data_IF_029012718282
#
_entry.id   IF_029012718282
#
_cell.length_a   1.000
_cell.length_b   1.000
_cell.length_c   1.000
_cell.angle_alpha   90.00
_cell.angle_beta   90.00
_cell.angle_gamma   90.00
#
_symmetry.space_group_name_H-M   'P 1'
#
loop_
_entity.id
_entity.type
_entity.pdbx_description
1 polymer ?
#
# COMPACT_ATOMS: atom_id res chain seq x y z
N UNK A 1 13.74 -11.21 -29.68
CA UNK A 1 14.00 -10.79 -28.50
C UNK A 1 14.01 -12.54 -27.84
N UNK A 2 14.91 -13.14 -27.38
CA UNK A 2 15.92 -13.95 -26.43
C UNK A 2 14.63 -14.11 -25.10
N UNK A 3 13.61 -15.25 -25.13
CA UNK A 3 13.19 -15.31 -23.89
C UNK A 3 14.56 -15.66 -22.75
N UNK A 4 14.80 -15.10 -21.60
CA UNK A 4 15.28 -15.40 -20.78
C UNK A 4 15.15 -16.61 -19.98
N UNK A 5 15.43 -17.43 -19.85
CA UNK A 5 14.92 -18.77 -18.87
C UNK A 5 14.86 -17.97 -17.43
N UNK A 6 13.45 -18.71 -16.27
CA UNK A 6 13.16 -17.80 -14.95
C UNK A 6 14.75 -18.38 -14.24
N UNK A 7 15.42 -18.93 -14.70
CA UNK A 7 16.57 -19.37 -13.55
C UNK A 7 17.77 -18.47 -13.78
N UNK A 8 17.95 -17.63 -15.35
CA UNK A 8 18.45 -16.86 -15.55
C UNK A 8 17.89 -15.05 -14.69
N UNK A 9 16.58 -15.09 -15.30
CA UNK A 9 15.81 -13.98 -14.56
C UNK A 9 16.18 -13.95 -13.20
N UNK A 10 16.15 -15.32 -12.39
CA UNK A 10 16.51 -15.03 -10.35
C UNK A 10 17.72 -14.77 -10.45
N UNK A 11 19.04 -15.01 -11.54
CA UNK A 11 20.73 -15.08 -10.87
C UNK A 11 20.99 -13.36 -11.13
N UNK A 12 19.92 -12.71 -12.74
CA UNK A 12 20.24 -11.44 -12.75
C UNK A 12 19.68 -10.59 -11.66
N UNK A 13 18.21 -11.08 -11.28
CA UNK A 13 17.20 -10.32 -9.86
C UNK A 13 18.51 -10.19 -8.73
N UNK A 14 19.14 -10.90 -8.47
CA UNK A 14 20.34 -11.20 -6.99
C UNK A 14 21.54 -10.12 -7.45
N UNK A 15 22.05 -9.70 -8.92
CA UNK A 15 22.96 -9.26 -9.33
C UNK A 15 22.63 -7.91 -9.44
N UNK A 16 23.34 -6.99 -8.65
CA UNK A 16 23.36 -5.13 -8.81
C UNK A 16 23.64 -5.14 -10.10
N UNK A 17 24.36 -5.31 -10.97
CA UNK A 17 25.38 -4.40 -12.13
C UNK A 17 23.71 -5.13 -13.28
N UNK A 18 23.25 -6.47 -13.04
CA UNK A 18 21.96 -6.80 -14.19
C UNK A 18 20.83 -6.64 -13.36
N UNK A 19 20.57 -6.35 -12.28
CA UNK A 19 18.91 -5.32 -12.16
C UNK A 19 18.71 -4.18 -12.49
N UNK A 20 18.04 -4.14 -13.25
CA UNK A 20 17.64 -2.41 -14.29
C UNK A 20 16.17 -3.02 -14.59
N UNK A 21 15.48 -1.62 -15.04
CA UNK A 21 14.65 -1.37 -15.11
C UNK A 21 13.97 -2.43 -16.22
N UNK A 22 15.25 -2.94 -17.60
CA UNK A 22 14.91 -3.77 -18.68
C UNK A 22 14.42 -5.18 -17.93
N UNK A 23 14.87 -5.08 -16.99
CA UNK A 23 14.98 -6.62 -16.59
C UNK A 23 13.69 -6.70 -15.54
N UNK A 24 13.32 -5.66 -15.14
CA UNK A 24 11.94 -5.71 -14.24
C UNK A 24 10.67 -5.55 -15.11
N UNK A 25 10.56 -4.96 -16.39
CA UNK A 25 10.15 -5.01 -17.64
C UNK A 25 10.08 -6.78 -18.17
N UNK A 26 11.29 -7.61 -17.93
CA UNK A 26 11.13 -8.41 -18.42
C UNK A 26 10.06 -9.53 -17.60
N UNK A 27 10.48 -8.90 -16.63
CA UNK A 27 9.67 -9.62 -15.24
C UNK A 27 8.49 -9.88 -15.67
N UNK A 28 7.63 -8.14 -15.75
CA UNK A 28 6.63 -8.00 -16.27
C UNK A 28 5.88 -8.71 -17.44
N UNK A 29 6.53 -8.84 -18.62
CA UNK A 29 5.92 -9.37 -19.68
C UNK A 29 6.17 -11.10 -19.66
N UNK A 30 7.60 -11.85 -18.72
CA UNK A 30 7.25 -13.02 -18.64
C UNK A 30 6.31 -13.81 -17.66
N UNK A 31 5.79 -12.55 -16.85
CA UNK A 31 5.41 -13.58 -15.76
C UNK A 31 3.78 -12.85 -15.22
N UNK A 32 3.41 -11.72 -15.86
CA UNK A 32 2.67 -10.65 -15.39
C UNK A 32 1.20 -10.42 -16.82
N UNK A 33 2.57 -10.03 -17.68
CA UNK A 33 1.51 -9.76 -18.92
C UNK A 33 0.74 -11.32 -19.76
N UNK A 34 1.28 -12.75 -19.50
CA UNK A 34 -0.12 -13.49 -19.77
C UNK A 34 -1.40 -13.57 -19.09
N UNK A 35 -1.34 -13.22 -18.37
CA UNK A 35 -2.80 -13.14 -17.19
C UNK A 35 -3.53 -11.80 -17.64
N UNK A 36 -2.90 -10.42 -18.33
CA UNK A 36 -3.58 -9.56 -18.35
C UNK A 36 -4.31 -9.67 -19.73
N UNK A 37 -5.35 -9.06 -19.99
CA UNK A 37 -6.10 -8.44 -21.59
C UNK A 37 -5.86 -7.29 -21.95
N UNK A 38 -4.89 -7.19 -22.88
CA UNK A 38 -4.51 -5.80 -23.50
C UNK A 38 -5.89 -5.39 -24.35
N UNK A 39 -6.62 -4.44 -23.16
CA UNK A 39 -8.24 -3.57 -23.89
C UNK A 39 -7.33 -2.83 -24.86
N UNK A 40 -6.58 -2.39 -24.92
CA UNK A 40 -6.15 -1.18 -25.59
C UNK A 40 -5.83 -1.55 -26.65
N UNK A 41 -5.61 -2.30 -27.53
CA UNK A 41 -5.42 -2.99 -28.81
C UNK A 41 -6.20 -3.84 -29.44
N UNK A 42 -7.46 -3.30 -30.06
CA UNK A 42 -7.88 -4.17 -30.41
C UNK A 42 -7.96 -5.40 -31.35
N UNK A 43 -6.84 -4.82 -32.46
CA UNK A 43 -6.16 -5.53 -33.29
C UNK A 43 -5.19 -6.94 -32.62
N UNK A 44 -4.79 -6.66 -31.72
CA UNK A 44 -3.85 -7.73 -30.91
C UNK A 44 -4.57 -8.25 -29.86
N UNK A 45 -5.72 -8.33 -29.96
CA UNK A 45 -6.92 -9.29 -28.73
C UNK A 45 -6.04 -11.10 -28.89
N UNK A 46 -5.26 -11.08 -28.48
CA UNK A 46 -4.82 -12.45 -28.00
C UNK A 46 -6.08 -13.11 -27.48
N UNK A 47 -6.64 -14.32 -27.99
CA UNK A 47 -7.79 -14.98 -28.10
C UNK A 47 -7.46 -15.49 -26.02
N UNK A 48 -8.59 -15.20 -25.70
CA UNK A 48 -8.55 -15.31 -24.00
C UNK A 48 -8.01 -16.77 -24.16
N UNK A 49 -7.12 -17.14 -23.23
CA UNK A 49 -6.53 -18.07 -23.13
C UNK A 49 -7.80 -19.23 -22.61
N UNK A 50 -7.92 -20.63 -23.43
CA UNK A 50 -9.08 -21.16 -22.69
C UNK A 50 -8.97 -21.63 -21.14
N UNK A 51 -9.44 -21.71 -20.26
CA UNK A 51 -9.47 -22.21 -19.06
C UNK A 51 -8.72 -23.00 -18.42
N UNK A 52 -8.19 -24.04 -19.39
CA UNK A 52 -7.44 -25.55 -19.33
C UNK A 52 -6.05 -24.54 -19.68
N UNK A 53 -5.88 -24.16 -20.92
CA UNK A 53 -4.70 -23.58 -20.77
C UNK A 53 -3.86 -21.92 -19.57
N UNK A 54 -4.89 -21.34 -19.15
CA UNK A 54 -5.20 -20.72 -18.14
C UNK A 54 -4.19 -21.48 -16.84
N UNK A 55 -4.99 -22.06 -16.58
CA UNK A 55 -4.71 -23.09 -15.37
C UNK A 55 -3.55 -23.88 -15.28
N UNK A 56 -2.74 -24.13 -16.53
CA UNK A 56 -1.64 -25.30 -16.77
C UNK A 56 -0.65 -23.33 -16.72
N UNK A 57 -0.64 -22.56 -16.93
CA UNK A 57 0.20 -21.32 -16.87
C UNK A 57 0.63 -20.91 -15.49
N UNK A 58 -1.17 -20.82 -14.60
CA UNK A 58 -1.10 -20.40 -13.40
C UNK A 58 0.02 -21.38 -12.33
N UNK A 59 -0.43 -22.73 -12.87
CA UNK A 59 0.44 -23.76 -12.00
C UNK A 59 2.35 -23.97 -12.68
N UNK A 60 2.26 -23.42 -13.66
CA UNK A 60 3.81 -22.81 -13.65
C UNK A 60 4.36 -22.14 -13.64
N UNK A 61 3.38 -20.48 -13.64
CA UNK A 61 4.04 -19.47 -12.96
C UNK A 61 4.08 -18.85 -11.92
N UNK A 62 2.77 -19.42 -11.30
CA UNK A 62 2.90 -19.18 -9.41
C UNK A 62 3.77 -19.44 -8.63
N UNK A 63 4.65 -20.73 -8.93
CA UNK A 63 6.01 -20.80 -8.12
C UNK A 63 7.23 -19.97 -8.23
N UNK A 64 7.42 -19.60 -9.31
CA UNK A 64 8.11 -18.94 -10.22
C UNK A 64 8.16 -17.28 -9.35
N UNK A 65 6.62 -16.55 -9.59
CA UNK A 65 6.41 -15.66 -9.08
C UNK A 65 6.69 -15.31 -7.63
N UNK A 66 6.57 -16.85 -7.04
CA UNK A 66 6.69 -16.29 -5.24
C UNK A 66 7.91 -16.52 -4.95
N UNK A 67 8.84 -17.32 -5.81
CA UNK A 67 10.61 -16.97 -5.64
C UNK A 67 10.77 -15.68 -6.39
N UNK A 68 10.14 -15.29 -6.93
CA UNK A 68 10.91 -13.81 -7.42
C UNK A 68 10.50 -12.70 -6.00
N UNK A 69 9.10 -12.89 -5.23
CA UNK A 69 8.87 -11.97 -4.43
C UNK A 69 9.76 -12.15 -3.49
N UNK A 70 10.25 -13.51 -2.70
CA UNK A 70 10.79 -14.24 -2.02
C UNK A 70 12.49 -13.37 -2.08
N UNK A 71 13.04 -14.00 -3.35
CA UNK A 71 14.10 -13.45 -3.39
C UNK A 71 14.64 -12.33 -3.35
N UNK A 72 13.67 -11.31 -4.08
CA UNK A 72 13.45 -9.50 -4.03
C UNK A 72 13.93 -9.45 -2.91
N UNK A 73 12.78 -9.63 -1.81
CA UNK A 73 13.00 -9.79 0.07
C UNK A 73 14.48 -9.86 0.47
N UNK A 74 14.88 -10.48 -0.01
CA UNK A 74 15.96 -11.00 0.71
C UNK A 74 16.43 -10.10 0.47
N UNK A 75 16.86 -9.87 -1.06
CA UNK A 75 18.19 -8.53 -1.91
C UNK A 75 18.05 -7.60 -1.27
N UNK A 76 16.42 -6.97 -1.08
CA UNK A 76 16.08 -5.66 -0.46
C UNK A 76 16.69 -5.67 0.83
N UNK A 77 17.04 -6.68 1.82
CA UNK A 77 17.21 -6.59 3.23
C UNK A 77 18.75 -6.59 3.11
N UNK A 78 19.58 -7.35 2.33
CA UNK A 78 21.08 -7.27 1.82
C UNK A 78 21.55 -6.04 1.40
N UNK A 79 20.72 -5.19 0.24
CA UNK A 79 21.04 -4.09 -0.14
C UNK A 79 21.18 -2.77 1.21
N UNK A 80 20.29 -3.12 1.89
CA UNK A 80 19.94 -2.19 3.35
C UNK A 80 21.61 -2.09 4.21
N UNK A 81 21.56 -3.42 3.77
CA UNK A 81 23.31 -3.96 5.17
C UNK A 81 24.41 -3.40 4.51
N UNK A 82 24.81 -3.51 3.24
CA UNK A 82 25.64 -3.06 1.95
C UNK A 82 25.53 -1.53 1.84
N UNK A 83 24.40 -1.29 1.56
CA UNK A 83 25.07 0.01 1.15
C UNK A 83 25.81 0.56 -0.07
N UNK A 84 25.26 0.33 -1.43
CA UNK A 84 26.13 0.18 -1.99
C UNK A 84 25.97 1.92 -2.77
N UNK A 85 26.66 2.22 -3.98
CA UNK A 85 26.76 3.58 -4.56
C UNK A 85 25.43 4.28 -4.82
N UNK A 86 25.41 4.78 -4.51
CA UNK A 86 23.41 5.14 -4.73
C UNK A 86 23.16 5.78 -5.83
N UNK A 87 23.46 6.13 -6.73
CA UNK A 87 23.42 5.63 -8.27
C UNK A 87 22.62 4.03 -8.50
N UNK A 88 23.95 2.94 -7.98
CA UNK A 88 23.10 1.44 -8.12
C UNK A 88 22.32 1.44 -7.14
N UNK A 89 22.24 1.78 -5.79
CA UNK A 89 20.78 1.39 -5.08
C UNK A 89 19.47 1.39 -5.42
N UNK A 90 20.00 3.55 -5.94
CA UNK A 90 18.25 3.65 -6.62
C UNK A 90 17.61 2.72 -8.01
N UNK A 91 18.66 2.23 -8.87
CA UNK A 91 18.04 1.66 -9.70
C UNK A 91 17.87 0.35 -9.19
N UNK A 92 18.50 -0.72 -8.50
CA UNK A 92 18.39 -2.02 -8.26
C UNK A 92 16.68 -1.80 -7.19
N UNK A 93 16.66 -0.73 -6.30
CA UNK A 93 15.68 -0.69 -5.96
C UNK A 93 14.51 -0.43 -6.21
N UNK A 94 14.62 0.20 -7.35
CA UNK A 94 13.09 0.20 -8.34
C UNK A 94 13.04 -0.88 -9.23
N UNK A 95 14.26 -1.67 -9.50
CA UNK A 95 14.45 -2.91 -10.31
C UNK A 95 13.42 -3.96 -9.78
N UNK A 96 14.05 -4.38 -7.85
CA UNK A 96 13.39 -4.88 -7.09
C UNK A 96 11.91 -5.36 -6.98
N UNK A 97 11.42 -3.36 -6.58
CA UNK A 97 10.17 -3.15 -6.50
C UNK A 97 9.20 -3.68 -7.00
N UNK A 98 9.21 -3.27 -8.40
CA UNK A 98 8.55 -3.15 -9.25
C UNK A 98 8.96 -4.52 -10.44
N UNK A 99 9.60 -5.13 -10.07
CA UNK A 99 9.42 -6.90 -10.23
C UNK A 99 8.89 -7.67 -9.59
N UNK A 100 8.81 -7.15 -8.04
CA UNK A 100 7.97 -7.65 -7.45
C UNK A 100 6.37 -7.37 -7.09
N UNK A 101 6.21 -5.90 -7.20
CA UNK A 101 4.57 -6.04 -7.20
C UNK A 101 4.13 -6.90 -9.07
N UNK A 102 4.96 -6.64 -9.97
CA UNK A 102 4.63 -7.37 -11.26
C UNK A 102 4.57 -8.65 -10.88
N UNK A 103 5.31 -9.64 -9.79
CA UNK A 103 4.71 -10.74 -9.62
C UNK A 103 3.72 -11.02 -8.85
N UNK A 104 3.67 -9.98 -7.79
CA UNK A 104 2.27 -10.18 -6.62
C UNK A 104 1.20 -10.04 -7.50
N UNK A 105 1.10 -9.10 -8.41
CA UNK A 105 -0.14 -8.72 -9.07
C UNK A 105 -0.66 -10.29 -9.63
N UNK A 106 0.53 -10.84 -10.66
CA UNK A 106 0.13 -11.95 -10.91
C UNK A 106 -0.21 -13.34 -10.43
N UNK A 107 0.12 -13.39 -9.07
CA UNK A 107 -0.33 -14.04 -8.21
C UNK A 107 -1.65 -13.81 -7.90
N UNK A 108 -2.36 -12.49 -7.55
CA UNK A 108 -3.39 -12.50 -7.73
C UNK A 108 -4.38 -13.00 -9.52
N UNK A 109 -4.14 -13.00 -10.09
CA UNK A 109 -4.75 -13.53 -10.74
C UNK A 109 -4.46 -14.51 -10.89
N UNK A 110 -3.69 -15.42 -10.36
CA UNK A 110 -3.53 -16.90 -10.76
C UNK A 110 -4.03 -17.36 -9.26
N UNK A 111 -4.33 -16.46 -7.99
CA UNK A 111 -5.24 -16.81 -6.80
C UNK A 111 -6.15 -18.36 -6.98
N UNK A 112 -7.04 -17.89 -7.76
CA UNK A 112 -8.52 -18.86 -7.82
C UNK A 112 -8.03 -20.30 -8.40
N UNK A 113 -6.66 -20.50 -8.78
CA UNK A 113 -6.16 -21.72 -9.73
C UNK A 113 -5.13 -22.28 -8.71
N UNK A 114 -4.81 -21.42 -7.59
CA UNK A 114 -3.41 -22.07 -6.47
C UNK A 114 -3.60 -22.40 -5.52
N UNK A 115 -3.04 -23.17 -4.66
CA UNK A 115 -3.23 -23.49 -3.63
C UNK A 115 -2.69 -23.22 -2.45
N UNK A 116 -2.72 -21.58 -2.90
CA UNK A 116 -1.85 -20.63 -1.92
C UNK A 116 -2.90 -20.45 -0.75
N UNK A 117 -2.45 -20.25 0.56
CA UNK A 117 -2.53 -19.99 1.76
C UNK A 117 -4.12 -18.40 1.64
N UNK A 118 -5.02 -18.30 2.33
CA UNK A 118 -5.42 -17.01 2.23
C UNK A 118 -4.92 -16.36 2.99
N UNK A 119 -5.36 -14.74 2.22
CA UNK A 119 -4.25 -14.14 2.48
C UNK A 119 -2.46 -13.86 2.32
N UNK A 120 -2.51 -15.10 1.89
CA UNK A 120 -0.38 -14.89 1.60
C UNK A 120 -0.14 -14.33 0.91
N UNK A 121 -0.62 -13.59 -0.85
CA UNK A 121 -0.17 -12.93 -1.22
C UNK A 121 0.03 -11.49 -0.45
N UNK A 122 -1.19 -10.88 0.38
CA UNK A 122 -1.40 -9.77 1.04
C UNK A 122 -0.76 -9.61 2.05
N UNK A 123 0.00 -10.68 2.66
CA UNK A 123 0.95 -10.92 3.95
C UNK A 123 2.16 -10.41 3.31
N UNK A 124 3.01 -10.93 2.04
CA UNK A 124 4.00 -10.54 0.91
C UNK A 124 4.11 -8.91 1.20
N UNK A 125 2.67 -8.86 0.30
CA UNK A 125 2.48 -7.23 -0.11
C UNK A 125 3.53 -6.47 0.95
N UNK A 126 2.08 -6.89 2.17
CA UNK A 126 2.51 -6.10 3.09
C UNK A 126 4.35 -5.82 3.47
N UNK A 127 4.99 -7.51 3.87
CA UNK A 127 6.10 -6.95 3.82
C UNK A 127 7.13 -6.47 2.83
N UNK A 128 6.69 -6.52 1.53
CA UNK A 128 7.44 -5.47 0.55
C UNK A 128 7.43 -4.33 0.94
N UNK A 129 6.16 -3.71 1.33
CA UNK A 129 6.27 -2.53 1.71
C UNK A 129 6.56 -1.61 2.67
N UNK A 130 6.55 -2.58 3.86
CA UNK A 130 7.40 -2.82 5.10
C UNK A 130 9.04 -2.65 5.00
N UNK A 131 9.46 -3.09 3.72
CA UNK A 131 11.19 -3.28 3.32
C UNK A 131 10.98 -2.06 2.57
N UNK A 132 10.36 -1.32 2.21
CA UNK A 132 10.13 0.00 1.19
C UNK A 132 10.27 0.96 2.15
N UNK A 133 9.62 0.85 3.16
CA UNK A 133 9.62 1.62 4.13
C UNK A 133 11.12 1.66 4.85
N UNK A 134 11.60 0.81 5.07
CA UNK A 134 12.64 0.49 6.01
C UNK A 134 13.92 1.03 5.17
N UNK A 135 13.84 1.03 3.77
CA UNK A 135 14.52 1.76 2.72
C UNK A 135 14.57 2.77 2.52
N UNK A 136 13.81 3.88 3.29
CA UNK A 136 14.00 5.24 3.21
C UNK A 136 12.89 5.41 1.99
N UNK A 137 12.33 4.53 0.97
CA UNK A 137 11.61 5.27 0.04
C UNK A 137 10.24 5.70 0.15
N UNK A 138 10.01 6.38 1.12
CA UNK A 138 8.45 6.61 1.76
C UNK A 138 7.77 7.23 0.87
N UNK A 139 8.34 7.84 0.29
CA UNK A 139 6.91 8.89 -1.08
C UNK A 139 6.67 7.21 -2.43
N UNK A 140 7.54 6.52 -2.55
CA UNK A 140 6.74 5.22 -3.09
C UNK A 140 6.05 3.91 -2.13
N UNK A 141 6.69 3.66 -0.38
CA UNK A 141 5.65 3.26 0.55
C UNK A 141 4.22 3.59 -0.05
N UNK A 142 4.11 5.27 0.17
CA UNK A 142 2.59 5.61 0.60
C UNK A 142 1.66 5.60 -0.77
N UNK A 143 2.46 5.17 -1.51
CA UNK A 143 1.57 4.62 -2.86
C UNK A 143 1.34 3.84 -2.79
N UNK A 144 1.98 2.49 -2.53
CA UNK A 144 1.68 1.39 -2.72
C UNK A 144 0.92 1.31 -1.75
N UNK A 145 0.86 1.41 -0.15
CA UNK A 145 -0.27 1.87 0.61
C UNK A 145 -1.35 2.09 0.33
N UNK A 146 -1.63 3.10 -0.13
CA UNK A 146 -2.91 3.61 -1.06
C UNK A 146 -3.39 2.18 -1.83
N UNK A 147 -3.10 1.93 -2.87
CA UNK A 147 -3.11 0.63 -3.51
C UNK A 147 -3.78 -0.16 -2.22
N UNK A 148 -2.89 -0.73 -0.89
CA UNK A 148 -2.82 -1.92 -0.57
C UNK A 148 -4.42 -1.80 0.29
N UNK A 149 -4.40 -0.54 0.79
CA UNK A 149 -5.87 0.04 1.21
C UNK A 149 -7.00 -0.46 0.65
N UNK A 150 -6.88 -0.02 -0.51
CA UNK A 150 -8.39 -0.37 -1.78
C UNK A 150 -8.28 -2.04 -2.11
N UNK A 151 -7.08 -3.11 -2.03
CA UNK A 151 -7.16 -4.25 -1.97
C UNK A 151 -7.94 -4.45 -0.62
N UNK A 152 -7.45 -4.52 0.93
CA UNK A 152 -7.79 -5.21 2.02
C UNK A 152 -9.43 -4.46 1.86
N UNK A 153 -9.85 -3.16 1.34
CA UNK A 153 -11.18 -2.96 1.59
C UNK A 153 -12.21 -3.59 0.32
N UNK A 154 -11.64 -4.33 -0.89
CA UNK A 154 -11.99 -5.00 -1.67
C UNK A 154 -12.34 -6.63 -0.71
N UNK A 155 -11.23 -6.89 -0.51
CA UNK A 155 -11.34 -8.43 0.29
C UNK A 155 -12.01 -8.62 1.50
N UNK A 156 -12.30 -7.53 1.94
CA UNK A 156 -13.53 -7.19 3.08
C UNK A 156 -14.84 -6.62 2.73
N UNK A 157 -14.73 -6.71 1.40
CA UNK A 157 -16.24 -5.95 1.18
C UNK A 157 -16.55 -4.51 1.45
N UNK A 158 -15.99 -3.80 2.01
CA UNK A 158 -16.09 -2.97 2.69
C UNK A 158 -15.48 -1.61 1.68
N UNK A 159 -16.60 -0.49 1.85
CA UNK A 159 -16.70 0.50 1.15
C UNK A 159 -15.82 1.59 1.27
N UNK A 160 -14.99 1.72 0.90
CA UNK A 160 -14.08 3.42 0.93
C UNK A 160 -14.54 4.42 0.78
N UNK A 161 -14.68 5.42 1.29
CA UNK A 161 -15.32 6.64 0.80
C UNK A 161 -14.67 6.86 -0.44
N UNK A 162 -15.50 7.18 -1.59
CA UNK A 162 -14.46 7.44 -2.78
C UNK A 162 -13.98 8.69 -2.56
N UNK A 163 -12.91 8.92 -3.25
CA UNK A 163 -12.03 10.26 -3.81
C UNK A 163 -13.57 10.74 -4.82
N UNK A 164 -14.01 12.34 -4.41
CA UNK A 164 -14.06 13.16 -5.90
C UNK A 164 -13.13 13.50 -6.39
N UNK A 165 -12.46 12.27 -7.86
CA UNK A 165 -11.96 12.45 -9.00
C UNK A 165 -13.03 13.07 -9.45
N UNK A 166 -12.90 14.43 -9.87
CA UNK A 166 -13.52 15.10 -10.60
C UNK A 166 -13.53 15.00 -12.23
N UNK A 167 -14.39 14.26 -12.32
CA UNK A 167 -14.88 13.69 -13.89
C UNK A 167 -16.18 15.19 -13.98
N UNK A 168 -15.84 16.32 -14.62
CA UNK A 168 -16.64 17.10 -15.29
C UNK A 168 -16.64 16.08 -16.51
N UNK A 169 -17.66 16.01 -16.98
CA UNK A 169 -18.27 15.81 -18.65
C UNK A 169 -19.62 15.94 -17.98
N UNK A 170 -20.26 17.08 -18.85
CA UNK A 170 -21.48 17.76 -19.27
C UNK A 170 -22.13 16.83 -20.35
N UNK A 171 -23.07 16.04 -20.12
CA UNK A 171 -23.97 15.85 -20.89
C UNK A 171 -25.55 15.53 -20.69
N UNK A 172 -26.22 16.43 -20.35
CA UNK A 172 -27.67 16.31 -20.12
C UNK A 172 -28.34 15.78 -21.51
N UNK A 173 -28.98 14.80 -22.09
CA UNK A 173 -29.97 14.59 -22.69
C UNK A 173 -30.99 13.60 -22.12
N UNK A 174 -32.23 14.83 -22.06
CA UNK A 174 -33.59 14.68 -21.47
C UNK A 174 -34.42 12.85 -22.20
N UNK A 175 -35.00 12.08 -21.35
CA UNK A 175 -36.25 11.58 -21.43
C UNK A 175 -36.68 10.99 -22.76
N UNK A 176 -36.99 9.73 -22.57
CA UNK A 176 -37.91 8.69 -21.58
C UNK A 176 -38.68 7.44 -22.77
N UNK A 177 -39.30 6.95 -21.81
CA UNK A 177 -39.60 6.26 -20.61
C UNK A 177 -40.52 4.38 -20.76
N UNK A 178 -40.60 3.90 -19.97
CA UNK A 178 -41.37 2.20 -19.86
C UNK A 178 -40.25 0.90 -19.80
N UNK A 179 -40.53 0.28 -18.69
CA UNK A 179 -41.93 0.10 -17.82
C UNK A 179 -41.48 -0.68 -16.50
N UNK A 180 -41.51 -0.68 -15.22
CA UNK A 180 -41.88 -1.77 -14.04
C UNK A 180 -41.23 -2.23 -13.50
N UNK A 181 -40.66 -2.77 -12.84
CA UNK A 181 -41.09 -2.06 -11.19
C UNK A 181 -40.54 -2.59 -9.64
N UNK A 182 -40.39 -2.61 -8.85
CA UNK A 182 -41.60 -2.27 -7.63
C UNK A 182 -40.74 -0.82 -6.74
N UNK A 183 -41.52 0.07 -6.27
CA UNK A 183 -41.57 0.81 -5.13
C UNK A 183 -42.12 0.54 -4.13
N UNK A 184 -41.19 1.02 -2.50
CA UNK A 184 -41.66 1.60 -1.37
C UNK A 184 -40.42 1.99 -0.83
N UNK A 185 -40.02 3.45 -1.07
CA UNK A 185 -40.94 4.16 0.08
C UNK A 185 -41.11 3.82 1.28
N UNK A 186 -40.64 4.80 2.13
CA UNK A 186 -40.32 5.97 2.69
C UNK A 186 -39.97 5.94 3.81
N UNK A 187 -38.71 7.03 4.47
CA UNK A 187 -38.62 7.95 5.85
C UNK A 187 -37.12 7.43 6.33
N UNK A 188 -36.32 8.22 6.40
CA UNK A 188 -36.93 9.90 6.65
C UNK A 188 -35.44 10.69 6.65
N UNK A 189 -35.68 11.69 6.44
CA UNK A 189 -34.59 12.66 6.37
C UNK A 189 -33.59 13.22 7.53
N UNK A 190 -32.35 12.84 7.85
CA UNK A 190 -31.76 13.88 8.61
C UNK A 190 -31.07 14.78 7.39
N UNK A 191 -31.30 15.82 7.03
CA UNK A 191 -30.06 16.89 6.03
C UNK A 191 -28.36 16.60 7.55
N UNK A 192 -27.45 16.67 6.82
CA UNK A 192 -26.35 16.94 7.14
C UNK A 192 -26.25 17.18 5.79
N UNK A 193 -25.44 18.74 5.35
CA UNK A 193 -24.84 19.75 4.55
C UNK A 193 -23.85 19.01 4.51
N UNK A 194 -23.89 18.55 2.81
CA UNK A 194 -22.55 18.21 2.17
C UNK A 194 -21.37 19.79 2.27
N UNK A 195 -20.65 19.44 3.46
CA UNK A 195 -19.58 20.06 4.13
C UNK A 195 -18.39 19.61 3.05
N UNK A 196 -18.03 19.94 2.70
CA UNK A 196 -16.53 20.36 1.83
C UNK A 196 -15.55 19.53 2.96
N UNK A 197 -15.38 18.35 2.98
CA UNK A 197 -14.44 17.97 3.76
C UNK A 197 -13.03 18.29 3.20
N UNK A 198 -12.42 19.19 3.46
CA UNK A 198 -11.04 19.30 3.66
C UNK A 198 -10.17 18.68 4.53
N UNK A 199 -9.18 18.52 4.56
CA UNK A 199 -8.03 18.15 5.90
C UNK A 199 -8.98 19.37 7.63
N UNK A 200 -9.87 19.43 7.46
CA UNK A 200 -10.79 19.29 8.64
C UNK A 200 -10.20 19.34 9.92
N UNK A 201 -9.45 17.60 9.76
CA UNK A 201 -8.73 17.59 11.10
C UNK A 201 -7.54 18.27 11.43
N UNK A 202 -6.83 18.46 10.81
CA UNK A 202 -5.43 19.32 10.92
C UNK A 202 -5.73 21.20 10.59
N UNK A 203 -5.55 21.52 11.55
CA UNK A 203 -5.61 22.74 11.80
C UNK A 203 -5.10 23.41 10.49
N UNK A 204 -5.71 24.29 9.78
CA UNK A 204 -4.93 24.95 8.75
C UNK A 204 -3.69 26.26 9.37
N UNK A 205 -3.56 26.37 10.07
CA UNK A 205 -2.56 26.88 11.06
C UNK A 205 -1.17 26.67 11.62
N UNK A 206 -1.06 24.83 11.44
CA UNK A 206 -0.04 24.48 11.60
C UNK A 206 0.64 23.65 10.15
N UNK A 207 -0.46 24.14 9.33
CA UNK A 207 0.11 23.55 7.58
C UNK A 207 1.23 24.83 7.47
N UNK A 208 2.40 24.78 7.38
CA UNK A 208 3.88 25.58 6.85
C UNK A 208 3.99 25.75 4.98
N UNK A 209 3.24 24.53 4.58
CA UNK A 209 3.91 24.86 2.83
C UNK A 209 2.77 24.13 2.04
N UNK A 210 2.62 24.26 1.04
CA UNK A 210 2.02 23.53 -0.07
C UNK A 210 2.10 22.05 -0.56
N UNK A 211 3.54 21.84 -0.03
CA UNK A 211 3.79 20.38 -0.12
C UNK A 211 3.40 19.58 1.10
N UNK A 212 2.98 19.93 2.40
CA UNK A 212 2.78 19.56 3.84
C UNK A 212 1.38 19.56 3.31
N UNK A 213 0.38 20.27 2.76
CA UNK A 213 -1.29 20.46 2.87
C UNK A 213 -1.46 19.00 1.32
N UNK A 214 -0.60 18.91 0.08
CA UNK A 214 -0.82 17.97 -0.58
C UNK A 214 0.30 16.67 -0.53
N UNK A 215 0.46 16.50 0.43
CA UNK A 215 1.01 15.12 1.49
C UNK A 215 -0.51 14.91 2.35
N UNK A 216 -1.05 15.67 3.32
CA UNK A 216 -2.45 15.65 3.45
C UNK A 216 -3.56 15.20 2.91
N UNK A 217 -3.78 15.91 1.73
CA UNK A 217 -4.70 15.73 0.84
C UNK A 217 -4.92 14.53 0.42
N UNK A 218 -3.41 13.80 -0.16
CA UNK A 218 -3.17 12.62 -0.50
C UNK A 218 -2.87 11.48 0.08
N UNK A 219 -2.87 11.61 0.92
CA UNK A 219 -2.15 9.87 1.74
C UNK A 219 -3.01 10.51 3.30
N UNK A 220 -3.48 11.54 3.87
CA UNK A 220 -4.75 11.27 5.39
C UNK A 220 -6.14 10.24 5.65
N UNK A 221 -6.68 9.50 4.79
CA UNK A 221 -7.53 8.31 4.36
C UNK A 221 -6.25 7.30 4.54
N UNK A 222 -4.94 7.49 4.69
CA UNK A 222 -3.96 6.02 5.14
C UNK A 222 -4.29 6.07 6.32
N UNK A 223 -4.38 6.75 7.48
CA UNK A 223 -4.79 6.97 8.95
C UNK A 223 -6.33 6.47 9.37
N UNK A 224 -6.97 5.95 8.28
CA UNK A 224 -8.49 5.15 8.34
C UNK A 224 -8.62 4.13 7.50
N UNK A 225 -8.95 3.20 8.60
CA UNK A 225 -9.98 2.07 7.55
C UNK A 225 -11.40 2.17 8.29
N UNK A 226 -12.28 1.25 7.50
CA UNK A 226 -13.70 1.24 7.71
C UNK A 226 -13.96 0.77 8.90
N UNK A 227 -14.09 0.83 10.08
CA UNK A 227 -14.37 -0.05 11.15
C UNK A 227 -16.20 -1.16 10.94
N UNK A 228 -15.76 -2.21 11.36
CA UNK A 228 -16.91 -3.56 10.84
C UNK A 228 -16.39 -4.52 12.02
N UNK A 229 -17.30 -4.14 13.24
CA UNK A 229 -17.17 -4.78 14.40
C UNK A 229 -17.35 -6.13 13.84
N UNK A 230 -17.97 -7.11 12.80
CA UNK A 230 -18.02 -8.55 12.42
C UNK A 230 -17.02 -8.95 11.71
N UNK A 231 -15.66 -8.25 11.65
CA UNK A 231 -14.52 -8.27 11.59
C UNK A 231 -13.36 -9.06 12.60
N UNK A 232 -13.99 -10.39 12.53
CA UNK A 232 -12.80 -10.95 13.72
C UNK A 232 -11.29 -11.63 12.92
N UNK A 233 -11.25 -11.93 12.01
CA UNK A 233 -10.19 -12.45 11.50
C UNK A 233 -8.49 -11.72 11.66
N UNK A 234 -7.79 -12.69 12.67
CA UNK A 234 -6.76 -11.98 13.46
C UNK A 234 -5.50 -11.73 12.19
N UNK A 235 -5.69 -12.04 11.39
CA UNK A 235 -4.73 -12.14 9.74
C UNK A 235 -4.97 -10.84 9.29
N UNK A 236 -6.28 -10.62 9.14
CA UNK A 236 -7.09 -9.09 8.25
C UNK A 236 -6.46 -8.19 9.20
N UNK A 237 -6.70 -8.28 10.86
CA UNK A 237 -6.67 -6.99 11.45
C UNK A 237 -5.31 -6.66 12.06
N UNK A 238 -4.35 -7.30 11.23
CA UNK A 238 -3.16 -7.15 11.71
C UNK A 238 -2.73 -6.61 10.14
N UNK A 239 -3.09 -6.94 8.90
CA UNK A 239 -2.65 -6.12 7.55
C UNK A 239 -3.26 -4.95 7.82
N UNK A 240 -4.78 -4.55 8.26
CA UNK A 240 -4.95 -3.57 8.49
C UNK A 240 -3.73 -2.41 9.18
N UNK A 241 -3.17 -2.70 10.81
CA UNK A 241 -2.50 -2.57 11.73
C UNK A 241 -0.87 -2.18 10.82
N UNK A 242 -0.72 -3.04 10.10
CA UNK A 242 0.87 -3.03 9.43
C UNK A 242 0.55 -1.96 8.58
N UNK A 243 -0.22 -2.02 7.75
CA UNK A 243 -0.43 -0.86 6.52
C UNK A 243 -0.47 0.58 7.60
N UNK A 244 -1.46 0.84 8.09
CA UNK A 244 -1.17 2.08 9.31
C UNK A 244 -0.05 2.48 9.72
N UNK A 245 0.45 1.52 10.52
CA UNK A 245 2.17 1.50 10.72
C UNK A 245 2.87 2.04 10.70
N UNK A 246 3.17 1.75 9.06
CA UNK A 246 4.08 1.56 8.10
C UNK A 246 3.27 3.22 7.28
N UNK A 247 2.09 3.91 7.22
CA UNK A 247 2.06 4.69 6.83
C UNK A 247 2.22 5.99 8.03
N UNK A 248 2.14 6.00 9.53
CA UNK A 248 2.85 6.73 10.47
C UNK A 248 3.99 6.78 10.42
N UNK A 249 5.07 5.66 9.93
CA UNK A 249 6.86 5.59 9.93
C UNK A 249 7.02 6.59 9.06
N UNK A 250 6.04 6.22 7.51
CA UNK A 250 6.58 7.15 6.22
C UNK A 250 6.10 8.80 6.71
N UNK A 251 5.04 9.15 7.07
CA UNK A 251 4.75 10.41 7.70
C UNK A 251 5.85 10.86 8.71
N UNK A 252 6.23 9.80 9.75
CA UNK A 252 7.11 10.29 10.50
C UNK A 252 8.69 10.55 10.17
N UNK A 253 8.84 9.59 9.30
CA UNK A 253 10.31 10.10 8.61
C UNK A 253 10.08 10.83 7.40
N UNK A 254 9.29 11.28 6.51
CA UNK A 254 9.13 12.31 5.51
C UNK A 254 9.63 13.79 5.84
N UNK A 255 10.74 13.63 4.64
CA UNK A 255 11.36 15.28 5.01
C UNK A 255 11.96 15.58 6.48
N UNK A 256 12.65 14.80 6.71
CA UNK A 256 12.90 14.70 8.60
C UNK A 256 12.10 14.63 9.24
N UNK A 257 10.82 14.41 9.32
CA UNK A 257 9.83 14.63 10.34
C UNK A 257 9.04 15.95 10.42
N UNK A 258 9.28 16.48 8.92
CA UNK A 258 8.75 17.72 8.35
C UNK A 258 6.55 17.64 9.32
N UNK A 259 6.35 16.59 8.61
CA UNK A 259 5.21 16.08 9.21
C UNK A 259 4.25 15.56 10.12
N UNK A 260 5.53 15.11 11.03
CA UNK A 260 4.79 14.19 12.16
C UNK A 260 4.22 14.90 13.05
N UNK A 261 3.96 16.21 13.34
CA UNK A 261 3.38 16.83 13.29
C UNK A 261 1.45 17.11 13.58
N UNK A 262 1.08 15.89 12.25
CA UNK A 262 -0.01 16.00 11.82
C UNK A 262 -0.42 14.15 12.68
N UNK A 263 0.15 13.52 12.85
CA UNK A 263 -0.02 12.41 13.77
C UNK A 263 -1.17 12.51 14.47
N UNK A 264 -0.94 13.09 15.54
CA UNK A 264 -2.27 13.49 16.68
C UNK A 264 -3.51 13.69 15.82
N UNK A 265 -3.15 14.27 15.07
CA UNK A 265 -4.89 14.98 14.08
C UNK A 265 -5.35 13.85 12.90
N UNK A 266 -4.52 13.07 12.72
CA UNK A 266 -5.16 11.98 11.71
C UNK A 266 -5.01 10.93 12.35
N UNK A 267 -5.00 10.61 14.09
CA UNK A 267 -5.75 9.45 14.81
C UNK A 267 -6.95 10.01 15.41
N UNK A 268 -7.58 11.17 15.52
CA UNK A 268 -8.97 11.64 16.00
C UNK A 268 -10.14 10.95 15.30
N UNK A 269 -9.92 10.89 13.66
CA UNK A 269 -11.05 10.16 13.00
C UNK A 269 -11.10 8.75 12.99
N UNK A 270 -12.23 8.60 13.28
CA UNK A 270 -12.98 6.98 13.23
C UNK A 270 -11.45 5.68 12.65
N UNK A 271 -11.52 4.19 12.74
CA UNK A 271 -10.86 3.53 12.00
C UNK A 271 -9.47 3.34 11.95
N UNK A 272 -8.81 4.80 12.72
CA UNK A 272 -7.35 4.59 13.39
C UNK A 272 -7.55 3.46 13.92
N UNK A 273 -5.73 3.50 13.83
CA UNK A 273 -4.60 2.47 14.37
C UNK A 273 -5.36 1.94 15.94
N UNK A 274 -5.60 2.87 16.38
CA UNK A 274 -5.77 2.61 17.91
C UNK A 274 -6.94 1.79 18.13
N UNK A 275 -8.28 2.37 17.21
CA UNK A 275 -9.83 1.45 16.83
C UNK A 275 -9.21 0.18 16.52
N UNK A 276 -8.60 0.10 15.57
CA UNK A 276 -8.15 -1.53 15.47
C UNK A 276 -7.39 -2.04 16.27
N UNK A 277 -6.70 -1.82 17.02
CA UNK A 277 -5.64 -2.35 17.92
C UNK A 277 -7.15 -2.68 19.03
N UNK A 278 -7.64 -1.46 19.27
CA UNK A 278 -9.32 -2.78 20.31
C UNK A 278 -9.71 -3.37 20.03
N UNK A 279 -9.98 -3.46 18.54
CA UNK A 279 -10.52 -4.91 18.06
C UNK A 279 -9.95 -5.79 17.68
N UNK A 280 -8.04 -5.82 17.50
CA UNK A 280 -7.36 -6.90 18.09
C UNK A 280 -7.72 -7.41 19.54
N UNK A 281 -7.48 -6.57 20.64
CA UNK A 281 -7.71 -7.32 21.78
C UNK A 281 -8.76 -7.95 21.93
N UNK A 282 -9.99 -7.93 20.95
CA UNK A 282 -11.33 -8.80 21.35
C UNK A 282 -10.80 -10.15 20.66
N UNK A 283 -9.55 -10.52 19.97
CA UNK A 283 -9.45 -11.57 19.16
C UNK A 283 -7.51 -12.41 19.92
N UNK A 284 -6.59 -10.95 19.62
CA UNK A 284 -5.39 -11.42 20.80
C UNK A 284 -4.75 -10.49 20.83
N UNK A 285 -4.94 -10.20 22.99
CA UNK A 285 -4.75 -9.10 23.48
C UNK A 285 -3.08 -8.96 23.52
N UNK A 286 -2.43 -10.23 24.12
CA UNK A 286 -0.81 -10.51 23.55
C UNK A 286 -0.66 -9.58 22.72
N UNK A 287 -0.63 -9.77 21.31
CA UNK A 287 -0.46 -8.89 20.35
C UNK A 287 -0.81 -8.09 20.11
N UNK A 288 -1.78 -7.26 20.46
CA UNK A 288 -2.75 -6.02 20.57
C UNK A 288 -1.63 -5.11 21.42
N UNK A 289 -1.25 -5.75 22.19
CA UNK A 289 -0.38 -4.80 23.32
C UNK A 289 0.94 -4.48 23.10
N UNK A 290 1.52 -5.42 21.91
CA UNK A 290 2.70 -5.41 21.19
C UNK A 290 2.71 -4.17 20.14
N UNK A 291 1.39 -4.29 19.01
CA UNK A 291 1.00 -3.28 18.41
C UNK A 291 0.94 -1.97 18.72
N UNK A 292 0.59 -1.67 19.99
CA UNK A 292 0.56 -0.34 20.64
C UNK A 292 1.87 -0.23 21.02
N UNK A 293 2.68 -0.73 21.87
CA UNK A 293 3.81 -0.56 22.76
C UNK A 293 4.87 -0.41 20.72
N UNK A 294 4.80 -1.28 19.97
CA UNK A 294 5.58 -0.68 18.71
C UNK A 294 5.47 0.85 18.28
N UNK A 295 4.25 1.07 18.14
CA UNK A 295 3.38 2.42 17.97
C UNK A 295 3.89 3.47 18.91
N UNK A 296 3.90 3.41 20.35
CA UNK A 296 4.47 4.25 21.42
C UNK A 296 5.75 4.36 21.13
N UNK A 297 7.01 3.19 20.91
CA UNK A 297 8.33 3.24 20.89
C UNK A 297 8.71 4.26 19.53
N UNK A 298 7.70 4.02 18.43
CA UNK A 298 7.71 4.81 17.28
C UNK A 298 7.79 6.31 17.68
N UNK A 299 6.28 6.88 18.12
CA UNK A 299 6.36 8.32 18.68
C UNK A 299 6.93 8.84 19.42
N UNK A 300 7.58 7.88 20.29
CA UNK A 300 8.71 8.85 21.28
C UNK A 300 10.00 8.83 20.44
N UNK A 301 10.58 8.13 19.72
CA UNK A 301 11.65 8.10 19.00
C UNK A 301 11.31 8.98 18.24
N UNK A 302 10.45 9.88 17.53
CA UNK A 302 9.89 10.69 16.58
C UNK A 302 10.17 11.78 17.42
N UNK A 303 9.37 11.90 18.62
CA UNK A 303 9.00 13.09 19.15
C UNK A 303 10.55 13.32 20.21
N UNK A 304 11.30 12.76 20.75
CA UNK A 304 13.20 12.72 20.65
C UNK A 304 13.86 13.25 19.88
N UNK A 305 13.47 12.64 18.14
CA UNK A 305 14.90 13.52 17.18
C UNK A 305 13.99 14.61 16.47
N UNK A 306 12.71 15.05 16.45
CA UNK A 306 12.38 16.11 15.74
C UNK A 306 11.15 16.64 17.29
N UNK A 307 11.87 17.76 18.21
CA UNK A 307 11.17 18.22 19.17
C UNK A 307 10.61 19.12 18.62
N UNK A 308 9.39 19.22 18.78
CA UNK A 308 8.39 20.45 18.47
C UNK A 308 8.65 21.86 18.68
N UNK A 309 9.48 21.95 19.79
CA UNK A 309 9.98 23.46 19.91
C UNK A 309 12.04 23.37 19.99
N UNK A 310 11.91 24.13 18.52
CA UNK A 310 13.51 23.86 17.81
C UNK A 310 14.77 24.21 19.00
N UNK A 311 14.65 23.93 20.18
CA UNK A 311 15.60 23.33 21.25
C UNK A 311 16.29 22.20 21.21
N UNK A 312 17.40 21.95 19.93
CA UNK A 312 18.80 21.01 20.08
C UNK A 312 18.76 21.75 21.57
N UNK A 313 18.62 20.31 22.34
CA UNK A 313 19.45 20.69 23.68
C UNK A 313 21.45 20.72 23.75
N UNK A 314 21.22 21.37 23.19
CA UNK A 314 23.16 21.30 23.02
C UNK A 314 23.68 20.67 24.59
N UNK A 315 23.90 19.53 24.72
CA UNK A 315 24.07 19.19 25.45
C UNK A 315 25.88 18.60 25.58
N UNK A 316 26.38 19.62 26.50
CA UNK A 316 27.41 20.02 27.06
C UNK A 316 28.90 19.28 26.44
N UNK A 317 29.58 20.45 25.63
CA UNK A 317 31.31 19.87 26.09
C UNK A 317 31.71 21.28 26.23
N UNK A 318 31.78 21.53 27.72
CA UNK A 318 32.57 22.66 28.34
C UNK A 318 33.39 21.53 29.18
N UNK A 319 34.41 21.02 29.27
CA UNK A 319 35.22 20.81 30.47
C UNK A 319 36.39 21.42 30.03
N UNK A 320 37.31 22.64 30.53
CA UNK A 320 38.61 22.76 30.69
C UNK A 320 39.81 21.92 30.77
#
# INVERSE_FOLDING_TARGET
MTTLSANDILLKLKNYQSCNDELAMTVRKTVLEPFQLDLSRPETIKPSPSPQAFKQMATKLAPFALRIVNQNLETLTRLKKEKPDKVIYTVVVNCLVDSSFYALSALRHMNPLTTLKPLSIEKTTSNIITKIVELGEHGRALHELTKFRVLLASIMKVTLENNKSSQNDGKAVKAGPSATGLSSALRDSSNTTAQSLSSDTVPANIINSQWEKDMLNKYDRLFQFPLDNTINDRTMILLILAYQMNAVLCFCEAKDGSIAKFIPYLFEKPGNFLDWSRQLFLVDDMIAERQLDALRKTLMRVIKRYPVNGKQAMTDTTYD
#
